data_IF_222995112224
#
_entry.id   IF_222995112224
#
_cell.length_a   1.000
_cell.length_b   1.000
_cell.length_c   1.000
_cell.angle_alpha   90.00
_cell.angle_beta   90.00
_cell.angle_gamma   90.00
#
_symmetry.space_group_name_H-M   'P 1'
#
loop_
_entity.id
_entity.type
_entity.pdbx_description
1 polymer ?
#
# COMPACT_ATOMS: atom_id res chain seq x y z
N UNK A 1 2.47 -26.15 3.73
CA UNK A 1 1.58 -25.26 3.46
C UNK A 1 0.70 -24.21 5.14
N UNK A 2 -0.15 -25.68 5.70
CA UNK A 2 -0.74 -24.82 6.87
C UNK A 2 -0.27 -24.27 7.91
N UNK A 3 1.27 -24.67 8.37
CA UNK A 3 2.23 -24.33 8.90
C UNK A 3 2.51 -23.17 8.73
N UNK A 4 2.76 -22.72 7.95
CA UNK A 4 3.65 -21.37 7.08
C UNK A 4 2.20 -20.32 7.38
N UNK A 5 1.32 -20.92 6.87
CA UNK A 5 -0.05 -19.80 7.13
C UNK A 5 0.33 -19.20 8.91
N UNK A 6 -0.03 -20.63 9.62
CA UNK A 6 -0.03 -20.51 11.28
C UNK A 6 1.35 -19.38 11.58
N UNK A 7 2.13 -19.19 10.65
CA UNK A 7 3.46 -18.51 10.70
C UNK A 7 3.13 -16.84 10.50
N UNK A 8 2.26 -17.19 9.32
CA UNK A 8 1.94 -15.40 8.81
C UNK A 8 2.75 -15.41 7.72
N UNK A 9 3.80 -16.57 7.39
CA UNK A 9 4.37 -16.48 5.95
C UNK A 9 3.57 -16.43 4.59
N UNK A 10 2.40 -16.92 4.85
CA UNK A 10 1.67 -17.20 3.64
C UNK A 10 0.07 -16.50 3.92
N UNK A 11 -0.90 -15.61 3.28
CA UNK A 11 -1.71 -15.64 3.55
C UNK A 11 -3.17 -16.28 3.35
N UNK A 12 -2.99 -17.11 2.24
CA UNK A 12 -4.10 -17.61 2.02
C UNK A 12 -3.73 -19.28 1.51
N UNK A 13 -3.90 -20.30 1.66
CA UNK A 13 -4.02 -21.70 1.02
C UNK A 13 -5.16 -21.84 -0.14
N UNK A 14 -5.10 -22.25 -1.17
CA UNK A 14 -5.65 -21.97 -2.48
C UNK A 14 -5.66 -23.89 -2.87
N UNK A 15 -6.34 -24.55 -3.95
CA UNK A 15 -6.01 -25.10 -4.26
C UNK A 15 -5.66 -24.97 -5.57
N UNK A 16 -4.96 -25.94 -5.84
CA UNK A 16 -3.70 -25.88 -7.53
C UNK A 16 -4.84 -25.25 -8.44
N UNK A 17 -5.93 -25.67 -8.50
CA UNK A 17 -6.91 -25.22 -10.07
C UNK A 17 -7.09 -23.64 -9.85
N UNK A 18 -6.98 -23.38 -8.78
CA UNK A 18 -7.73 -21.86 -8.49
C UNK A 18 -6.50 -20.98 -8.31
N UNK A 19 -4.95 -21.26 -7.69
CA UNK A 19 -4.07 -20.45 -7.05
C UNK A 19 -3.89 -19.34 -8.31
N UNK A 20 -3.77 -19.56 -9.19
CA UNK A 20 -3.61 -18.74 -10.45
C UNK A 20 -4.97 -17.59 -10.59
N UNK A 21 -5.82 -18.06 -10.66
CA UNK A 21 -7.25 -17.14 -10.61
C UNK A 21 -7.04 -15.99 -9.59
N UNK A 22 -6.63 -16.62 -8.12
CA UNK A 22 -6.48 -15.90 -6.58
C UNK A 22 -5.74 -15.24 -7.02
N UNK A 23 -4.70 -15.39 -7.51
CA UNK A 23 -3.52 -14.34 -8.11
C UNK A 23 -3.42 -13.13 -8.63
N UNK A 24 -4.02 -13.41 -9.85
CA UNK A 24 -4.78 -12.68 -10.97
C UNK A 24 -5.71 -11.65 -10.07
N UNK A 25 -6.64 -12.00 -9.04
CA UNK A 25 -7.91 -11.26 -8.40
C UNK A 25 -6.95 -10.17 -7.30
N UNK A 26 -6.19 -10.71 -6.64
CA UNK A 26 -4.78 -10.08 -5.98
C UNK A 26 -4.24 -8.68 -6.45
N UNK A 27 -4.17 -9.17 -7.58
CA UNK A 27 -3.31 -7.96 -8.61
C UNK A 27 -3.93 -6.97 -9.14
N UNK A 28 -5.23 -7.46 -9.40
CA UNK A 28 -6.17 -6.94 -10.22
C UNK A 28 -6.52 -5.80 -8.77
N UNK A 29 -6.94 -6.27 -7.60
CA UNK A 29 -7.17 -5.64 -6.54
C UNK A 29 -6.31 -4.60 -6.41
N UNK A 30 -4.99 -4.67 -6.32
CA UNK A 30 -3.86 -4.02 -5.71
C UNK A 30 -3.49 -2.85 -7.06
N UNK A 31 -3.75 -3.61 -7.81
CA UNK A 31 -3.46 -2.14 -9.44
C UNK A 31 -4.85 -1.45 -9.38
N UNK A 32 -6.00 -1.54 -9.15
CA UNK A 32 -6.98 -0.88 -9.33
C UNK A 32 -6.64 0.49 -7.96
N UNK A 33 -5.60 -0.24 -7.26
CA UNK A 33 -5.56 1.19 -5.88
C UNK A 33 -4.55 2.36 -5.89
N UNK A 34 -4.01 2.93 -4.86
CA UNK A 34 -3.36 4.26 -5.20
C UNK A 34 -2.31 3.70 -5.49
N UNK A 35 -1.20 4.11 -6.35
CA UNK A 35 0.10 3.59 -6.53
C UNK A 35 0.81 4.70 -5.53
N UNK A 36 0.74 5.78 -5.66
CA UNK A 36 1.55 6.33 -4.78
C UNK A 36 1.51 6.20 -2.97
N UNK A 37 0.16 5.73 -2.66
CA UNK A 37 0.09 5.14 -1.28
C UNK A 37 0.84 4.01 -1.37
N UNK A 38 1.14 2.93 -2.27
CA UNK A 38 1.52 1.89 -2.26
C UNK A 38 3.25 2.09 -2.16
N UNK A 39 3.39 2.79 -3.04
CA UNK A 39 5.28 3.34 -3.01
C UNK A 39 5.87 3.86 -2.03
N UNK A 40 4.48 4.93 -0.86
CA UNK A 40 4.83 5.15 0.35
C UNK A 40 4.65 4.24 1.68
N UNK A 41 3.91 3.65 1.40
CA UNK A 41 3.90 2.56 2.39
C UNK A 41 5.37 1.64 2.33
N UNK A 42 5.71 1.21 1.48
CA UNK A 42 6.74 0.42 1.18
C UNK A 42 8.09 1.06 1.51
N UNK A 43 8.22 2.39 1.37
CA UNK A 43 9.62 3.08 1.33
C UNK A 43 9.68 3.00 3.31
N UNK A 44 8.07 3.42 3.60
CA UNK A 44 8.23 3.30 5.04
C UNK A 44 8.74 1.98 5.73
N UNK A 45 8.10 0.81 5.41
CA UNK A 45 8.01 -0.34 5.63
C UNK A 45 9.54 -1.01 5.83
N UNK A 46 10.08 -0.54 4.58
CA UNK A 46 11.86 -0.93 4.61
C UNK A 46 12.38 -0.02 5.69
N UNK A 47 11.90 1.42 5.68
CA UNK A 47 13.03 1.93 6.37
C UNK A 47 13.23 2.20 7.86
N UNK A 48 11.73 1.73 8.03
CA UNK A 48 11.50 1.91 9.59
C UNK A 48 11.72 0.41 10.68
N UNK A 49 12.16 -1.06 9.65
CA UNK A 49 12.54 -1.56 10.18
C UNK A 49 14.26 -1.50 11.20
N UNK A 50 14.97 -0.18 10.68
CA UNK A 50 15.86 -0.10 11.69
C UNK A 50 15.82 0.98 12.48
N UNK A 51 14.70 1.27 12.70
CA UNK A 51 14.59 2.61 13.35
C UNK A 51 13.80 2.98 15.07
N UNK A 52 14.03 3.28 15.93
CA UNK A 52 13.10 3.47 17.01
C UNK A 52 11.75 4.28 16.32
N UNK A 53 10.31 3.50 17.02
CA UNK A 53 9.13 4.23 16.37
C UNK A 53 8.89 5.23 16.40
N UNK A 54 9.70 6.33 17.64
CA UNK A 54 9.58 7.68 17.60
C UNK A 54 10.56 8.59 16.69
N UNK A 55 11.71 7.92 16.30
CA UNK A 55 12.57 8.18 14.77
C UNK A 55 11.67 8.16 13.73
N UNK A 56 10.75 7.03 13.48
CA UNK A 56 10.07 6.51 12.41
C UNK A 56 9.13 7.58 12.14
N UNK A 57 8.42 7.51 13.52
CA UNK A 57 7.13 8.34 13.30
C UNK A 57 7.36 10.14 12.59
N UNK A 58 8.59 10.80 13.43
CA UNK A 58 8.84 11.97 13.56
C UNK A 58 9.01 11.89 11.64
N UNK A 59 9.77 11.35 11.30
CA UNK A 59 10.02 11.29 9.63
C UNK A 59 9.08 11.26 9.01
N UNK A 60 7.68 9.84 9.04
CA UNK A 60 6.94 10.05 8.64
C UNK A 60 6.24 11.44 8.41
N UNK A 61 5.63 11.73 9.81
CA UNK A 61 5.23 13.20 9.94
C UNK A 61 5.94 14.58 9.57
N UNK A 62 6.77 14.34 9.33
CA UNK A 62 8.41 15.79 8.53
C UNK A 62 8.42 15.30 7.44
N UNK A 63 7.42 14.04 6.63
CA UNK A 63 7.68 14.19 4.94
C UNK A 63 9.26 13.94 4.72
N UNK A 64 10.18 13.11 5.45
CA UNK A 64 11.67 12.86 5.20
C UNK A 64 11.81 11.80 4.31
N UNK A 65 10.67 11.33 4.01
CA UNK A 65 10.39 9.97 2.86
C UNK A 65 10.23 10.69 1.66
N UNK A 66 10.86 10.26 0.77
CA UNK A 66 10.76 10.94 -0.54
C UNK A 66 9.05 10.67 -1.13
N UNK A 67 8.59 9.47 -0.88
CA UNK A 67 7.72 9.00 -1.48
C UNK A 67 6.24 9.24 -0.82
N UNK A 68 6.66 9.88 0.35
CA UNK A 68 5.17 10.20 1.51
C UNK A 68 5.38 12.01 0.90
N UNK A 69 6.91 12.78 0.68
CA UNK A 69 6.60 13.90 0.19
C UNK A 69 6.09 14.17 -1.07
N UNK A 70 5.98 13.27 -2.06
CA UNK A 70 5.18 13.16 -3.11
C UNK A 70 4.15 12.39 -3.43
N UNK A 71 3.61 11.64 -2.04
CA UNK A 71 2.22 11.48 -2.14
C UNK A 71 1.43 12.75 -1.73
N UNK A 72 2.27 13.80 -0.40
CA UNK A 72 1.37 14.70 -0.05
C UNK A 72 1.26 16.15 -1.44
N UNK A 73 1.90 16.09 -2.15
CA UNK A 73 2.22 16.99 -2.78
C UNK A 73 1.38 16.47 -4.49
N UNK A 74 0.81 15.46 -4.50
CA UNK A 74 0.32 14.49 -6.10
C UNK A 74 -1.32 14.84 -6.23
N UNK A 75 -1.22 14.90 -7.58
CA UNK A 75 -2.60 15.06 -7.86
C UNK A 75 -3.78 13.81 -7.10
N UNK A 76 -2.98 12.70 -7.06
CA UNK A 76 -3.94 11.67 -6.56
C UNK A 76 -4.07 12.19 -4.90
N UNK A 77 -3.76 12.71 -4.34
CA UNK A 77 -3.67 12.89 -2.89
C UNK A 77 -5.18 13.95 -2.74
N UNK A 78 -5.32 14.55 -3.99
CA UNK A 78 -6.35 15.90 -3.61
C UNK A 78 -7.77 15.06 -4.22
N UNK A 79 -7.18 13.91 -5.22
CA UNK A 79 -8.57 12.95 -5.68
C UNK A 79 -8.88 12.08 -4.98
N UNK A 80 -8.22 12.01 -4.01
CA UNK A 80 -8.25 11.25 -2.63
C UNK A 80 -9.33 11.46 -1.82
N UNK A 81 -9.33 12.71 -1.86
CA UNK A 81 -9.94 13.66 -0.94
C UNK A 81 -11.26 13.96 -1.37
N UNK A 82 -11.22 14.07 -3.02
CA UNK A 82 -12.33 14.32 -3.69
C UNK A 82 -13.54 13.52 -3.26
N UNK A 83 -13.03 12.52 -3.94
CA UNK A 83 -13.54 11.08 -4.10
C UNK A 83 -14.14 10.68 -3.03
N UNK A 84 -13.09 10.57 -1.63
CA UNK A 84 -14.12 10.19 -0.57
C UNK A 84 -15.68 11.40 0.25
N UNK A 85 -15.01 12.79 -0.27
CA UNK A 85 -16.11 13.58 -0.14
C UNK A 85 -17.71 13.59 -0.99
N UNK A 86 -17.60 13.11 -1.87
CA UNK A 86 -18.34 12.65 -2.90
C UNK A 86 -18.88 11.61 -2.75
N UNK A 87 -18.40 10.42 -1.94
CA UNK A 87 -18.86 8.72 -1.77
C UNK A 87 -18.79 8.30 -3.19
N UNK A 88 -17.67 8.81 -4.29
CA UNK A 88 -17.34 7.92 -5.27
C UNK A 88 -16.08 7.38 -5.10
N UNK A 89 -16.04 6.24 -6.26
CA UNK A 89 -14.54 5.94 -6.38
C UNK A 89 -13.68 6.58 -6.99
N UNK A 90 -12.05 6.52 -6.84
CA UNK A 90 -11.20 7.91 -7.00
C UNK A 90 -10.58 7.09 -8.06
N UNK A 91 -10.04 7.59 -8.97
CA UNK A 91 -9.46 8.12 -10.11
C UNK A 91 -7.99 8.49 -10.05
N UNK A 92 -7.39 7.23 -9.70
CA UNK A 92 -5.77 7.26 -9.80
C UNK A 92 -4.69 7.77 -10.74
N UNK A 93 -3.79 8.28 -10.98
CA UNK A 93 -2.84 8.65 -12.09
C UNK A 93 -2.11 8.45 -11.63
N UNK A 94 -1.06 8.39 -10.46
CA UNK A 94 -0.13 7.93 -9.82
C UNK A 94 0.81 9.51 -10.08
N UNK A 95 0.44 10.72 -10.29
CA UNK A 95 1.16 11.71 -10.25
C UNK A 95 0.34 12.95 -9.07
#
# INVERSE_FOLDING_TARGET
APEAMSYGLIKEIVKFDQLRKKAWELAELLASGPPLVYAAIKEIVREAEDLKFQDALNRITKRQFKTVDHLYSSEDQIEGAKAFAEKRDPKWKGK
#
